data_IF_607524737652
#
_entry.id   IF_607524737652
#
_cell.length_a   1.000
_cell.length_b   1.000
_cell.length_c   1.000
_cell.angle_alpha   90.00
_cell.angle_beta   90.00
_cell.angle_gamma   90.00
#
_symmetry.space_group_name_H-M   'P 1'
#
loop_
_entity.id
_entity.type
_entity.pdbx_description
1 polymer ?
#
# COMPACT_ATOMS: atom_id res chain seq x y z
N UNK A 1 -8.14 22.75 -3.23
CA UNK A 1 -7.42 21.34 -4.08
C UNK A 1 -7.68 20.86 -2.67
N UNK A 2 -7.77 19.15 -2.56
CA UNK A 2 -8.47 18.48 -2.07
C UNK A 2 -7.04 17.71 -1.49
N UNK A 3 -7.03 17.39 0.13
CA UNK A 3 -6.03 16.99 0.80
C UNK A 3 -6.37 15.72 1.50
N UNK A 4 -5.92 14.22 1.20
CA UNK A 4 -6.12 13.72 2.41
C UNK A 4 -5.96 12.32 1.42
N UNK A 5 -6.77 10.84 2.20
CA UNK A 5 -6.69 9.89 1.72
C UNK A 5 -7.83 8.89 1.47
N UNK A 6 -8.43 8.51 0.07
CA UNK A 6 -9.35 7.37 0.37
C UNK A 6 -8.62 6.03 -0.11
N UNK A 7 -9.80 5.00 0.47
CA UNK A 7 -9.79 4.07 0.76
C UNK A 7 -10.51 3.50 -0.62
N UNK A 8 -9.77 3.22 -2.08
CA UNK A 8 -10.53 2.81 -2.87
C UNK A 8 -10.61 1.24 -3.70
N UNK A 9 -11.43 0.53 -3.96
CA UNK A 9 -11.72 -0.50 -4.43
C UNK A 9 -11.43 -0.70 -5.33
N UNK A 10 -10.05 -1.37 -5.79
CA UNK A 10 -9.84 -1.05 -7.17
C UNK A 10 -9.97 -2.56 -8.36
N UNK A 11 -11.27 -2.55 -8.64
CA UNK A 11 -11.94 -3.26 -9.54
C UNK A 11 -11.03 -4.15 -10.73
N UNK A 12 -10.63 -5.60 -10.99
CA UNK A 12 -10.60 -6.10 -12.20
C UNK A 12 -10.61 -5.78 -13.47
N UNK A 13 -9.10 -5.36 -14.10
CA UNK A 13 -9.45 -4.45 -15.30
C UNK A 13 -8.25 -3.07 -15.58
N UNK A 14 -8.42 -2.46 -14.18
CA UNK A 14 -8.09 -1.51 -14.16
C UNK A 14 -6.34 -1.29 -13.92
N UNK A 15 -5.35 -1.00 -14.12
CA UNK A 15 -4.37 -0.89 -13.32
C UNK A 15 -4.48 0.26 -12.16
N UNK A 16 -3.09 0.46 -11.36
CA UNK A 16 -3.55 1.35 -10.27
C UNK A 16 -3.10 2.71 -10.54
N UNK A 17 -2.57 2.86 -11.72
CA UNK A 17 -2.07 4.09 -12.61
C UNK A 17 -4.14 4.91 -13.02
N UNK A 18 -4.99 3.47 -13.70
CA UNK A 18 -6.06 4.43 -14.32
C UNK A 18 -6.77 4.86 -12.99
N UNK A 19 -6.86 3.49 -12.19
CA UNK A 19 -7.62 4.13 -10.65
C UNK A 19 -6.79 5.83 -10.34
N UNK A 20 -5.64 6.09 -10.11
CA UNK A 20 -5.20 7.49 -10.53
C UNK A 20 -5.78 8.29 -11.37
N UNK A 21 -5.91 7.95 -12.50
CA UNK A 21 -5.94 8.83 -13.59
C UNK A 21 -7.59 9.26 -13.98
N UNK A 22 -8.33 8.25 -13.73
CA UNK A 22 -9.71 8.31 -13.00
C UNK A 22 -10.01 9.53 -11.97
N UNK A 23 -9.42 9.09 -11.12
CA UNK A 23 -9.51 10.06 -9.67
C UNK A 23 -9.43 11.47 -9.70
N UNK A 24 -8.44 11.82 -11.06
CA UNK A 24 -7.96 13.07 -10.80
C UNK A 24 -8.62 13.72 -12.05
N UNK A 25 -9.49 12.78 -12.90
CA UNK A 25 -10.87 13.57 -13.27
C UNK A 25 -12.07 14.21 -12.46
N UNK A 26 -12.50 13.08 -11.71
CA UNK A 26 -13.63 13.18 -10.48
C UNK A 26 -12.73 14.26 -9.72
N UNK A 27 -11.99 14.12 -8.73
CA UNK A 27 -11.67 15.31 -8.35
C UNK A 27 -11.37 16.81 -8.78
N UNK A 28 -11.03 16.40 -10.24
CA UNK A 28 -10.62 18.06 -10.98
C UNK A 28 -9.31 18.73 -10.55
N UNK A 29 -8.15 17.65 -9.86
CA UNK A 29 -6.92 17.85 -9.47
C UNK A 29 -5.50 17.13 -10.02
N UNK A 30 -4.27 17.52 -10.44
CA UNK A 30 -3.45 17.06 -11.10
C UNK A 30 -2.79 15.77 -9.83
N UNK A 31 -2.65 16.01 -8.65
CA UNK A 31 -1.66 15.39 -7.48
C UNK A 31 -2.05 14.45 -6.99
N UNK A 32 -2.32 13.02 -7.60
CA UNK A 32 -2.53 12.02 -6.95
C UNK A 32 -2.00 11.28 -7.30
N UNK A 33 -1.83 10.19 -6.08
CA UNK A 33 -0.37 9.17 -5.95
C UNK A 33 -1.13 8.09 -5.24
N UNK A 34 -0.75 6.82 -5.35
CA UNK A 34 -1.45 5.47 -4.20
C UNK A 34 -0.09 4.73 -3.69
N UNK A 35 -0.54 3.91 -2.80
CA UNK A 35 0.43 3.40 -1.66
C UNK A 35 0.49 1.78 -2.25
N UNK A 36 0.74 1.55 -3.43
CA UNK A 36 1.34 0.13 -3.77
C UNK A 36 0.53 -0.40 -4.91
N UNK A 37 1.19 -0.60 -5.99
CA UNK A 37 0.46 -1.53 -7.46
C UNK A 37 -0.04 -2.90 -6.58
N UNK A 38 -1.04 -2.54 -7.53
CA UNK A 38 -1.92 -4.26 -7.77
C UNK A 38 -2.01 -4.34 -9.11
N UNK A 39 -1.40 -5.46 -9.97
CA UNK A 39 -1.61 -6.05 -10.73
C UNK A 39 -2.75 -5.66 -11.82
N UNK A 40 -3.18 -5.57 -12.86
CA UNK A 40 -4.22 -5.33 -13.96
C UNK A 40 -5.56 -6.02 -13.06
N UNK A 41 -5.04 -7.28 -13.12
CA UNK A 41 -6.49 -8.81 -13.06
C UNK A 41 -6.48 -8.57 -11.19
N UNK A 42 -5.75 -8.20 -10.34
CA UNK A 42 -5.49 -8.27 -8.84
C UNK A 42 -6.77 -7.34 -8.47
N UNK A 43 -7.67 -7.46 -7.14
CA UNK A 43 -8.35 -6.73 -7.28
C UNK A 43 -8.49 -6.29 -5.29
N UNK A 44 -9.18 -5.37 -5.30
CA UNK A 44 -9.56 -4.83 -3.94
C UNK A 44 -9.06 -3.58 -3.02
N UNK A 45 -8.29 -3.45 -1.71
CA UNK A 45 -7.50 -2.26 -1.15
C UNK A 45 -6.91 -1.31 -1.70
N UNK A 46 -6.58 -0.36 -2.51
CA UNK A 46 -5.52 0.69 -2.53
C UNK A 46 -6.20 1.82 -2.16
N UNK A 47 -5.42 2.17 -1.47
CA UNK A 47 -5.30 3.79 -0.71
C UNK A 47 -4.59 4.64 -1.47
N UNK A 48 -5.83 5.62 -1.92
CA UNK A 48 -5.03 6.50 -2.56
C UNK A 48 -5.07 8.37 -1.94
N UNK A 49 -3.81 8.83 -2.46
CA UNK A 49 -3.43 10.19 -1.63
C UNK A 49 -3.94 11.14 -2.47
N UNK A 50 -4.56 11.98 -2.22
CA UNK A 50 -4.96 13.07 -2.81
C UNK A 50 -4.01 14.62 -2.14
N UNK A 51 -4.00 15.64 -3.38
CA UNK A 51 -2.94 16.61 -2.93
C UNK A 51 -1.47 16.64 -2.11
N UNK A 52 -1.38 17.17 -1.01
CA UNK A 52 -0.26 16.69 -0.27
C UNK A 52 -0.23 15.87 0.57
N UNK A 53 -1.26 15.10 0.80
CA UNK A 53 -1.20 13.51 1.10
C UNK A 53 -0.15 12.77 -0.02
N UNK A 54 0.29 13.06 -0.86
CA UNK A 54 0.82 11.95 -1.83
C UNK A 54 2.32 11.98 -1.20
N UNK A 55 2.24 12.66 -0.37
CA UNK A 55 3.84 12.91 0.42
C UNK A 55 3.78 11.68 1.44
N UNK A 56 2.60 10.79 1.80
CA UNK A 56 2.40 9.85 2.87
C UNK A 56 2.75 8.42 2.03
N UNK A 57 2.40 8.52 0.41
CA UNK A 57 2.44 6.99 0.11
C UNK A 57 3.49 6.23 0.01
N UNK A 58 4.98 6.67 0.35
CA UNK A 58 6.08 5.91 0.70
C UNK A 58 5.70 5.66 2.36
N UNK A 59 5.40 5.94 3.33
CA UNK A 59 5.19 5.76 4.27
C UNK A 59 4.13 4.42 4.49
N UNK A 60 2.87 5.03 3.90
CA UNK A 60 2.52 3.94 3.71
C UNK A 60 2.52 2.43 2.69
N UNK A 61 3.14 2.49 2.02
CA UNK A 61 3.57 1.52 0.98
C UNK A 61 4.36 0.53 1.51
N UNK A 62 5.12 1.20 2.42
CA UNK A 62 6.09 0.20 3.73
C UNK A 62 4.97 -0.48 4.66
N UNK A 63 3.88 0.13 4.91
CA UNK A 63 3.28 -1.14 5.93
C UNK A 63 2.81 -2.58 5.38
N UNK A 64 2.31 -3.54 5.99
CA UNK A 64 1.75 -4.65 6.01
C UNK A 64 0.71 -5.12 5.37
N UNK A 65 0.51 -5.73 4.27
CA UNK A 65 -0.56 -5.76 3.35
C UNK A 65 -1.04 -7.62 3.67
N UNK A 66 -2.56 -7.62 3.70
CA UNK A 66 -3.21 -8.81 3.45
C UNK A 66 -4.03 -9.19 2.40
N UNK A 67 -3.82 -10.61 1.71
CA UNK A 67 -4.12 -10.70 0.54
C UNK A 67 -5.04 -12.21 0.76
N UNK A 68 -6.26 -12.32 0.07
CA UNK A 68 -6.78 -13.49 -0.37
C UNK A 68 -6.23 -14.11 -1.79
N UNK A 69 -5.87 -15.04 -1.98
CA UNK A 69 -5.31 -15.76 -3.08
C UNK A 69 -5.83 -16.91 -2.94
N UNK A 70 -5.77 -17.51 -4.80
CA UNK A 70 -5.94 -18.88 -5.15
C UNK A 70 -4.70 -19.27 -5.87
N UNK A 71 -4.43 -20.01 -5.29
CA UNK A 71 -2.96 -20.99 -6.26
C UNK A 71 -3.50 -22.03 -6.81
N UNK A 72 -3.45 -22.26 -8.18
CA UNK A 72 -3.71 -23.22 -9.16
C UNK A 72 -2.68 -23.95 -9.01
N UNK A 73 -2.47 -25.25 -8.69
CA UNK A 73 -1.68 -26.13 -8.55
C UNK A 73 -1.18 -27.09 -10.07
N UNK A 74 -0.07 -27.66 -10.60
CA UNK A 74 -0.31 -28.19 -11.48
C UNK A 74 0.28 -27.63 -13.31
N UNK A 75 -0.16 -25.67 -13.09
CA UNK A 75 0.08 -25.23 -14.33
C UNK A 75 1.69 -24.14 -13.52
N UNK A 76 2.41 -24.22 -14.58
CA UNK A 76 3.49 -22.76 -14.48
C UNK A 76 3.33 -21.94 -15.70
N UNK A 77 3.25 -20.75 -15.26
CA UNK A 77 3.26 -19.81 -16.63
C UNK A 77 4.67 -18.85 -16.76
N UNK A 78 4.22 -18.25 -17.50
CA UNK A 78 5.99 -16.97 -17.45
C UNK A 78 5.61 -15.42 -16.45
N UNK A 79 4.26 -15.21 -16.00
CA UNK A 79 3.83 -14.36 -15.18
C UNK A 79 3.77 -14.88 -13.92
N UNK A 80 3.82 -16.19 -13.64
CA UNK A 80 3.32 -16.75 -12.12
C UNK A 80 2.20 -16.34 -11.76
N UNK A 81 1.10 -16.17 -12.95
CA UNK A 81 -0.34 -16.09 -12.62
C UNK A 81 -0.81 -16.51 -14.01
N UNK A 82 -2.32 -16.61 -13.92
CA UNK A 82 -2.91 -17.28 -14.99
C UNK A 82 -3.42 -16.66 -16.10
N UNK A 83 -2.55 -15.04 -16.11
CA UNK A 83 -3.02 -14.47 -17.60
C UNK A 83 -1.78 -14.47 -18.22
N UNK A 84 -0.60 -15.34 -17.97
CA UNK A 84 0.41 -15.63 -18.61
C UNK A 84 0.50 -16.69 -19.76
N UNK A 85 1.45 -16.89 -20.17
CA UNK A 85 1.54 -18.04 -21.38
C UNK A 85 2.32 -19.00 -20.42
N UNK A 86 1.33 -20.41 -20.53
CA UNK A 86 1.42 -21.77 -19.94
C UNK A 86 2.51 -22.57 -20.19
N UNK A 87 3.64 -22.84 -19.29
CA UNK A 87 5.15 -23.21 -19.64
C UNK A 87 5.10 -25.09 -19.78
N UNK A 88 4.59 -24.67 -18.57
CA UNK A 88 4.39 -26.35 -18.22
C UNK A 88 2.99 -27.14 -17.51
N UNK A 89 3.07 -27.98 -17.70
CA UNK A 89 1.25 -28.53 -17.00
C UNK A 89 1.84 -29.80 -16.17
N UNK A 90 1.65 -30.26 -15.34
CA UNK A 90 1.71 -31.53 -14.44
C UNK A 90 0.83 -31.97 -13.73
N UNK A 91 0.49 -33.15 -13.63
CA UNK A 91 -0.93 -34.02 -12.95
C UNK A 91 -0.54 -33.38 -11.36
N UNK A 92 -0.94 -33.61 -10.28
CA UNK A 92 -1.61 -32.82 -9.23
C UNK A 92 -1.58 -34.18 -8.58
N UNK A 93 -0.59 -34.86 -7.98
CA UNK A 93 -0.68 -35.77 -7.56
C UNK A 93 -0.23 -35.85 -5.52
N UNK A 94 -0.37 -34.73 -5.33
CA UNK A 94 -0.19 -34.19 -3.86
C UNK A 94 -1.65 -34.74 -2.83
N UNK A 95 -1.18 -34.96 -1.59
CA UNK A 95 -2.24 -35.04 -0.48
C UNK A 95 -2.74 -33.58 0.39
N UNK A 96 -3.97 -33.49 0.43
CA UNK A 96 -4.40 -32.14 1.14
C UNK A 96 -3.27 -32.04 2.22
N UNK A 97 -2.85 -32.93 3.25
CA UNK A 97 -1.90 -33.07 4.21
C UNK A 97 -0.59 -32.18 3.82
N UNK A 98 -0.29 -32.81 2.80
CA UNK A 98 1.50 -32.36 2.17
C UNK A 98 0.99 -30.85 1.85
N UNK A 99 -0.39 -30.92 1.03
CA UNK A 99 -0.68 -29.37 0.34
C UNK A 99 -0.46 -28.00 1.68
N UNK A 100 -1.26 -28.85 2.98
CA UNK A 100 -1.30 -28.01 4.05
C UNK A 100 0.00 -27.47 5.01
N UNK A 101 0.73 -28.39 4.96
CA UNK A 101 2.19 -28.49 5.48
C UNK A 101 3.08 -27.82 4.53
N UNK A 102 3.15 -27.79 3.40
CA UNK A 102 4.06 -27.21 2.42
C UNK A 102 3.59 -25.51 2.32
N UNK A 103 2.41 -25.01 2.55
CA UNK A 103 1.74 -23.96 2.50
C UNK A 103 2.07 -23.24 3.69
N UNK A 104 2.12 -23.91 5.03
CA UNK A 104 2.65 -22.82 6.08
C UNK A 104 3.89 -23.23 6.33
N UNK A 105 4.65 -24.08 5.49
CA UNK A 105 5.92 -23.93 5.81
C UNK A 105 6.92 -22.38 5.42
N UNK A 106 5.72 -21.97 4.49
CA UNK A 106 6.94 -20.58 4.11
C UNK A 106 6.54 -19.27 5.23
N UNK A 107 5.68 -19.48 6.24
CA UNK A 107 5.30 -18.05 7.42
C UNK A 107 6.65 -18.21 7.99
N UNK A 108 6.87 -17.15 7.97
CA UNK A 108 8.84 -16.72 8.31
C UNK A 108 9.73 -16.04 7.66
N UNK A 109 10.47 -15.59 7.98
CA UNK A 109 11.81 -15.15 6.90
C UNK A 109 11.52 -15.74 5.49
N UNK A 110 11.54 -14.92 4.38
CA UNK A 110 11.61 -16.22 3.13
C UNK A 110 12.11 -15.04 2.23
N UNK A 111 13.29 -15.92 1.33
CA UNK A 111 14.13 -15.13 0.72
C UNK A 111 13.57 -15.51 -1.08
N UNK A 112 13.05 -14.00 -1.27
CA UNK A 112 11.97 -14.30 -2.95
C UNK A 112 12.93 -13.78 -3.36
N UNK A 113 12.67 -14.34 -4.68
CA UNK A 113 13.26 -14.15 -6.08
C UNK A 113 11.70 -13.50 -6.79
N UNK A 114 11.99 -11.94 -6.84
CA UNK A 114 10.82 -11.22 -7.64
C UNK A 114 10.70 -11.44 -8.96
N UNK A 115 9.55 -11.58 -9.49
CA UNK A 115 9.09 -11.87 -10.93
C UNK A 115 9.55 -10.83 -11.71
N UNK A 116 9.96 -11.14 -13.27
CA UNK A 116 10.20 -10.34 -14.35
C UNK A 116 8.96 -9.56 -14.63
N UNK A 117 8.01 -9.85 -14.53
CA UNK A 117 6.89 -8.86 -14.27
C UNK A 117 6.61 -7.85 -13.64
N UNK A 118 7.58 -7.40 -12.92
CA UNK A 118 7.22 -6.43 -11.82
C UNK A 118 8.02 -4.90 -12.33
N UNK A 119 7.67 -3.71 -10.66
CA UNK A 119 8.00 -2.40 -11.01
C UNK A 119 9.43 -2.24 -10.98
N UNK A 120 10.09 -3.38 -10.00
CA UNK A 120 11.26 -2.83 -10.03
C UNK A 120 12.40 -3.00 -11.22
N UNK A 121 13.49 -1.68 -10.71
CA UNK A 121 14.07 -1.59 -11.33
C UNK A 121 15.46 -2.02 -11.02
N UNK A 122 16.38 -2.78 -12.73
CA UNK A 122 17.54 -3.16 -12.84
C UNK A 122 18.39 -2.19 -13.99
N UNK A 123 19.59 -1.28 -13.82
CA UNK A 123 20.28 -0.87 -14.20
C UNK A 123 19.71 0.13 -14.92
N UNK A 124 18.20 1.05 -14.40
CA UNK A 124 17.65 2.25 -14.70
C UNK A 124 15.93 1.49 -15.47
N UNK A 125 16.08 0.66 -15.72
CA UNK A 125 14.81 -0.03 -16.50
C UNK A 125 14.31 -1.02 -15.59
N UNK A 126 12.88 -0.78 -15.51
CA UNK A 126 11.85 -1.95 -15.07
C UNK A 126 12.17 -3.46 -15.27
N UNK A 127 12.06 -4.23 -14.62
CA UNK A 127 12.25 -5.56 -15.18
C UNK A 127 10.79 -6.21 -15.99
N UNK A 128 8.91 -5.08 -15.46
CA UNK A 128 8.26 -5.85 -16.94
C UNK A 128 8.50 -5.34 -18.13
N UNK A 129 9.40 -4.07 -18.31
CA UNK A 129 8.99 -3.48 -19.54
C UNK A 129 10.57 -4.33 -20.53
N UNK A 130 11.48 -4.57 -19.42
CA UNK A 130 12.22 -5.49 -20.36
C UNK A 130 11.69 -7.35 -20.25
N UNK A 131 11.04 -7.66 -19.62
CA UNK A 131 9.77 -8.88 -19.83
C UNK A 131 9.01 -8.55 -21.37
N UNK A 132 8.40 -7.75 -21.32
CA UNK A 132 8.24 -7.19 -22.35
C UNK A 132 8.70 -7.34 -24.08
N UNK A 133 9.94 -6.79 -23.83
CA UNK A 133 10.90 -7.04 -24.88
C UNK A 133 11.61 -8.12 -24.81
N UNK A 134 11.09 -9.35 -24.27
CA UNK A 134 11.69 -10.38 -24.24
C UNK A 134 12.83 -11.14 -23.55
N UNK A 135 13.27 -9.95 -22.60
CA UNK A 135 14.90 -9.90 -21.94
C UNK A 135 14.52 -10.78 -20.65
N UNK A 136 15.38 -11.44 -20.25
CA UNK A 136 15.25 -12.56 -18.85
C UNK A 136 16.75 -11.66 -18.38
N UNK A 137 16.39 -11.24 -17.20
CA UNK A 137 17.78 -10.75 -16.38
C UNK A 137 18.06 -11.57 -15.43
N UNK A 138 18.80 -11.60 -14.58
CA UNK A 138 19.21 -12.25 -13.13
C UNK A 138 18.44 -11.17 -12.42
N UNK A 139 18.22 -12.11 -11.35
CA UNK A 139 17.72 -11.10 -10.21
C UNK A 139 17.60 -11.72 -8.48
N UNK A 140 18.53 -10.89 -7.82
CA UNK A 140 18.75 -11.27 -6.33
C UNK A 140 17.54 -11.52 -5.47
N UNK A 141 17.75 -12.42 -4.88
CA UNK A 141 16.79 -12.87 -4.08
C UNK A 141 16.45 -11.90 -2.71
N UNK A 142 15.29 -11.47 -2.27
CA UNK A 142 15.12 -10.18 -1.05
C UNK A 142 14.40 -11.04 -0.44
N UNK A 143 14.92 -10.43 0.94
CA UNK A 143 13.93 -11.14 2.50
C UNK A 143 12.71 -10.18 2.51
N UNK A 144 11.84 -10.95 2.82
CA UNK A 144 10.42 -10.52 2.87
C UNK A 144 9.99 -11.97 4.16
N UNK A 145 9.17 -11.30 4.61
CA UNK A 145 8.52 -11.54 5.79
C UNK A 145 6.66 -11.92 5.84
N UNK A 146 6.27 -13.20 5.48
CA UNK A 146 5.06 -13.96 5.49
C UNK A 146 4.87 -13.84 7.14
N UNK A 147 3.99 -13.09 7.45
CA UNK A 147 3.72 -12.85 8.74
C UNK A 147 2.52 -13.93 9.43
N UNK A 148 1.59 -14.51 8.83
CA UNK A 148 0.50 -15.56 8.61
C UNK A 148 0.01 -16.26 7.45
N UNK A 149 -0.29 -17.09 7.53
CA UNK A 149 -0.97 -18.15 5.96
C UNK A 149 -2.41 -18.36 6.86
N UNK A 150 -3.39 -18.51 6.57
CA UNK A 150 -4.66 -19.05 6.85
C UNK A 150 -5.28 -19.61 5.71
N UNK A 151 -5.15 -21.06 5.67
CA UNK A 151 -5.79 -21.75 4.56
C UNK A 151 -7.04 -21.92 4.63
N UNK A 152 -8.22 -21.17 3.85
CA UNK A 152 -8.95 -21.34 3.56
C UNK A 152 -9.81 -22.24 3.04
N UNK A 153 -9.46 -22.96 1.83
CA UNK A 153 -9.93 -24.08 1.69
C UNK A 153 -8.85 -24.68 0.79
N UNK A 154 -8.98 -25.87 0.51
CA UNK A 154 -8.29 -26.92 -0.17
C UNK A 154 -9.47 -27.98 -1.23
N UNK A 155 -9.23 -27.40 -2.71
CA UNK A 155 -10.39 -28.26 -3.61
C UNK A 155 -9.31 -28.45 -4.40
N UNK A 156 -8.55 -29.27 -4.40
CA UNK A 156 -7.32 -29.69 -5.73
C UNK A 156 -8.03 -29.91 -6.91
N UNK A 157 -7.48 -29.13 -7.80
CA UNK A 157 -5.76 -28.69 -8.31
C UNK A 157 -5.87 -26.96 -7.01
N UNK A 158 -7.13 -26.35 -6.42
CA UNK A 158 -6.66 -25.23 -5.79
C UNK A 158 -6.52 -25.40 -4.69
N UNK A 159 -5.90 -24.22 -4.18
CA UNK A 159 -5.75 -24.26 -2.41
C UNK A 159 -6.20 -22.46 -2.67
N UNK A 160 -6.95 -22.15 -1.55
CA UNK A 160 -7.50 -20.61 -1.29
C UNK A 160 -6.76 -20.63 0.40
N UNK A 161 -5.87 -19.28 -0.18
CA UNK A 161 -5.43 -18.83 1.30
C UNK A 161 -5.27 -17.32 1.53
N UNK A 162 -5.16 -16.94 2.83
CA UNK A 162 -4.69 -15.44 3.69
C UNK A 162 -4.02 -15.30 4.17
N UNK A 163 -3.55 -14.65 3.05
CA UNK A 163 -1.80 -14.31 3.28
C UNK A 163 -1.32 -12.88 4.24
N UNK A 164 -1.11 -12.36 5.39
CA UNK A 164 -0.41 -11.64 6.11
C UNK A 164 0.95 -11.41 5.54
N UNK A 165 1.54 -10.03 4.98
CA UNK A 165 2.95 -10.42 4.58
C UNK A 165 3.77 -8.72 4.85
N UNK A 166 4.91 -9.17 4.95
CA UNK A 166 5.79 -7.44 5.06
C UNK A 166 5.37 -6.98 3.54
N UNK A 167 5.71 -5.87 3.18
CA UNK A 167 6.04 -4.73 2.30
C UNK A 167 7.26 -5.81 1.18
N UNK A 168 6.84 -5.82 -0.37
CA UNK A 168 8.05 -6.29 -1.50
C UNK A 168 7.56 -7.60 -1.54
N UNK A 169 6.71 -8.07 -0.85
CA UNK A 169 6.05 -9.55 -1.04
C UNK A 169 5.39 -9.85 -2.44
N UNK A 170 5.80 -10.95 -3.23
CA UNK A 170 4.90 -11.04 -4.38
C UNK A 170 4.23 -12.30 -3.99
N UNK A 171 2.60 -12.14 -3.92
CA UNK A 171 2.04 -13.73 -3.71
C UNK A 171 1.92 -14.43 -5.45
N UNK A 172 2.08 -13.90 -6.49
CA UNK A 172 2.50 -14.53 -7.35
C UNK A 172 3.65 -15.57 -7.43
N UNK A 173 5.01 -15.08 -6.75
CA UNK A 173 6.16 -15.82 -6.79
C UNK A 173 5.62 -16.84 -5.35
N UNK A 174 4.93 -16.39 -4.26
CA UNK A 174 5.15 -17.60 -3.29
C UNK A 174 3.84 -18.77 -4.08
N UNK A 175 2.99 -18.01 -4.57
CA UNK A 175 2.03 -19.61 -5.48
C UNK A 175 3.15 -20.13 -6.43
N UNK A 176 3.84 -19.62 -6.97
CA UNK A 176 4.71 -20.39 -7.91
C UNK A 176 5.87 -21.53 -6.78
N UNK A 177 6.82 -21.29 -5.97
CA UNK A 177 7.54 -21.52 -5.06
C UNK A 177 6.89 -22.72 -4.34
N UNK A 178 5.10 -22.29 -3.66
CA UNK A 178 4.72 -23.35 -3.35
C UNK A 178 4.53 -24.85 -3.99
N UNK A 179 3.75 -24.34 -5.20
CA UNK A 179 3.91 -25.28 -6.45
C UNK A 179 5.35 -26.15 -6.56
N UNK A 180 6.81 -25.53 -7.02
CA UNK A 180 7.51 -25.96 -7.15
C UNK A 180 7.76 -26.95 -5.85
N UNK A 181 7.68 -26.38 -4.28
CA UNK A 181 8.28 -26.91 -3.53
C UNK A 181 7.48 -28.54 -3.47
N UNK A 182 5.86 -28.57 -3.57
CA UNK A 182 5.28 -29.59 -3.98
C UNK A 182 5.56 -30.64 -5.39
N UNK A 183 6.56 -30.23 -5.80
CA UNK A 183 7.00 -30.63 -7.33
C UNK A 183 6.36 -30.76 -7.91
N UNK A 184 4.89 -30.44 -8.23
CA UNK A 184 3.66 -30.17 -9.41
C UNK A 184 3.51 -28.90 -9.94
N UNK A 185 4.53 -27.65 -9.41
CA UNK A 185 3.88 -25.91 -10.00
C UNK A 185 3.10 -25.61 -9.80
N UNK A 186 2.80 -24.38 -10.12
CA UNK A 186 2.16 -23.67 -9.72
C UNK A 186 1.61 -22.16 -10.07
N UNK A 187 0.40 -21.63 -10.09
CA UNK A 187 0.51 -20.30 -10.18
C UNK A 187 -0.63 -19.76 -9.28
N UNK A 188 -0.52 -18.30 -9.49
CA UNK A 188 -2.12 -17.52 -8.69
C UNK A 188 -3.16 -17.51 -9.52
N UNK A 189 -3.97 -17.97 -9.00
CA UNK A 189 -5.59 -18.25 -10.06
C UNK A 189 -6.03 -16.67 -10.05
N UNK A 190 -6.49 -16.45 -8.65
CA UNK A 190 -6.83 -15.08 -8.35
C UNK A 190 -5.96 -14.31 -7.14
N UNK A 191 -6.10 -12.99 -7.04
CA UNK A 191 -5.50 -11.83 -6.07
C UNK A 191 -6.87 -11.02 -5.33
N UNK A 192 -7.25 -11.14 -3.82
CA UNK A 192 -7.67 -9.48 -3.41
C UNK A 192 -7.37 -8.73 -2.55
N UNK A 193 -6.57 -8.15 -2.44
CA UNK A 193 -5.96 -7.26 -1.42
C UNK A 193 -6.67 -7.12 -0.99
N UNK A 194 -7.14 -7.25 0.66
CA UNK A 194 -8.06 -7.47 1.70
C UNK A 194 -8.06 -6.26 2.61
N UNK A 195 -6.46 -5.75 2.79
CA UNK A 195 -5.85 -4.70 3.58
C UNK A 195 -4.80 -4.39 3.61
N UNK A 196 -4.31 -2.73 3.61
CA UNK A 196 -3.54 -2.24 3.41
C UNK A 196 -3.25 -1.31 4.70
N UNK A 197 -2.50 -1.81 5.66
CA UNK A 197 -2.25 -1.18 7.37
C UNK A 197 -3.69 -0.96 7.63
N UNK A 198 -3.89 0.22 8.09
CA UNK A 198 -5.56 0.15 8.93
C UNK A 198 -6.76 0.38 7.73
N UNK A 199 -6.31 0.38 6.59
CA UNK A 199 -7.28 0.19 5.49
C UNK A 199 -7.87 -1.56 4.93
N UNK A 200 -8.98 -0.94 5.14
CA UNK A 200 -9.94 -2.72 5.23
C UNK A 200 -10.59 -2.33 4.01
N UNK A 201 -11.14 -4.14 3.22
CA UNK A 201 -11.68 -4.01 2.02
C UNK A 201 -13.22 -3.62 2.69
N UNK A 202 -13.93 -3.84 3.39
CA UNK A 202 -15.26 -3.53 3.94
C UNK A 202 -15.42 -1.80 3.41
N UNK A 203 -14.08 -1.06 4.30
CA UNK A 203 -14.39 0.35 3.95
C UNK A 203 -13.81 0.92 2.38
N UNK A 204 -13.56 -0.05 1.19
CA UNK A 204 -13.10 0.94 0.30
C UNK A 204 -14.25 1.07 -0.69
N UNK A 205 -14.48 1.92 -1.69
CA UNK A 205 -14.96 2.50 -2.25
C UNK A 205 -14.89 1.96 -3.67
N UNK A 206 -15.66 1.58 -4.73
CA UNK A 206 -15.60 1.96 -6.25
C UNK A 206 -15.11 2.98 -6.79
N UNK A 207 -14.31 3.24 -8.04
CA UNK A 207 -14.51 4.28 -8.56
C UNK A 207 -15.78 4.94 -9.40
N UNK A 208 -16.35 3.79 -9.51
CA UNK A 208 -18.17 4.75 -9.61
C UNK A 208 -18.84 5.55 -8.65
N UNK A 209 -18.86 4.52 -7.37
CA UNK A 209 -19.33 5.18 -6.12
C UNK A 209 -18.78 6.58 -5.75
N UNK A 210 -17.16 6.52 -6.24
CA UNK A 210 -16.63 8.03 -5.73
C UNK A 210 -16.99 8.94 -6.50
N UNK A 211 -16.91 8.78 -7.92
CA UNK A 211 -17.61 9.74 -9.12
C UNK A 211 -19.16 10.43 -8.40
N UNK A 212 -20.27 9.37 -8.52
CA UNK A 212 -21.23 9.44 -7.59
C UNK A 212 -21.36 10.52 -6.38
N UNK A 213 -20.60 10.40 -5.01
CA UNK A 213 -20.50 10.41 -4.21
C UNK A 213 -19.88 12.29 -3.89
N UNK A 214 -18.81 12.44 -4.80
CA UNK A 214 -18.19 13.79 -5.47
C UNK A 214 -19.23 14.50 -6.10
N UNK A 215 -20.01 14.00 -6.79
CA UNK A 215 -21.47 14.99 -7.52
C UNK A 215 -22.07 15.64 -6.59
N UNK A 216 -22.66 14.44 -5.99
CA UNK A 216 -23.74 14.37 -4.56
C UNK A 216 -23.25 15.68 -3.48
N UNK A 217 -22.06 15.75 -3.10
CA UNK A 217 -21.49 16.53 -2.39
C UNK A 217 -21.08 17.66 -2.92
N UNK A 218 -20.95 17.83 -3.93
CA UNK A 218 -20.41 19.43 -4.60
C UNK A 218 -21.44 19.65 -5.91
N UNK A 219 -22.68 19.43 -5.70
CA UNK A 219 -24.02 19.49 -6.30
C UNK A 219 -23.75 21.52 -6.63
N UNK A 220 -23.24 22.39 -5.53
CA UNK A 220 -23.68 23.73 -5.78
C UNK A 220 -22.34 24.51 -5.32
N UNK A 221 -21.15 23.27 -5.53
CA UNK A 221 -20.02 24.09 -4.89
C UNK A 221 -18.79 23.87 -6.49
N UNK A 222 -18.62 25.27 -6.84
CA UNK A 222 -17.28 24.98 -7.76
C UNK A 222 -15.69 24.11 -7.20
N UNK A 223 -15.28 23.74 -8.51
CA UNK A 223 -13.94 22.98 -7.58
C UNK A 223 -12.95 23.80 -7.06
N UNK A 224 -12.87 24.87 -7.54
CA UNK A 224 -11.63 25.51 -6.44
C UNK A 224 -12.29 26.18 -5.03
N UNK A 225 -13.87 25.75 -4.68
CA UNK A 225 -14.17 25.81 -3.10
C UNK A 225 -14.09 24.24 -2.67
N UNK A 226 -13.39 23.29 -3.51
CA UNK A 226 -13.35 22.27 -2.62
C UNK A 226 -12.26 22.11 -1.89
N UNK A 227 -12.90 21.98 -1.01
CA UNK A 227 -11.95 21.17 0.69
C UNK A 227 -11.94 19.25 1.06
N UNK A 228 -11.08 19.02 1.79
CA UNK A 228 -11.33 17.89 2.43
C UNK A 228 -12.92 17.88 3.25
N UNK A 229 -13.32 18.68 3.84
CA UNK A 229 -14.60 19.08 4.48
C UNK A 229 -15.71 18.41 3.73
N UNK A 230 -15.88 19.08 2.37
CA UNK A 230 -16.86 17.90 1.22
C UNK A 230 -16.73 16.81 1.52
N UNK A 231 -15.96 15.89 1.98
CA UNK A 231 -15.77 14.44 0.89
C UNK A 231 -15.88 13.36 2.83
N UNK A 232 -16.94 13.29 3.12
CA UNK A 232 -16.76 12.82 4.51
C UNK A 232 -15.92 11.20 4.03
N UNK A 233 -15.72 10.56 3.07
CA UNK A 233 -15.03 9.72 2.92
C UNK A 233 -13.72 9.52 2.63
N UNK A 234 -13.37 11.19 2.28
CA UNK A 234 -11.81 11.63 2.19
C UNK A 234 -10.71 11.46 3.97
N UNK A 235 -10.34 11.01 4.07
CA UNK A 235 -9.36 10.46 5.45
C UNK A 235 -8.51 11.44 5.56
N UNK A 236 -8.50 12.13 6.44
CA UNK A 236 -7.25 13.32 6.85
C UNK A 236 -5.80 12.48 6.78
N UNK A 237 -5.13 13.41 6.49
CA UNK A 237 -3.50 12.82 6.68
C UNK A 237 -2.65 12.34 7.93
N UNK A 238 -3.36 13.33 8.71
CA UNK A 238 -3.07 12.75 10.26
C UNK A 238 -3.78 11.27 10.66
N UNK A 239 -4.66 11.23 10.07
CA UNK A 239 -5.29 9.80 10.34
C UNK A 239 -4.53 8.38 10.79
N UNK A 240 -3.50 8.69 9.68
CA UNK A 240 -2.50 7.31 9.23
C UNK A 240 -1.35 7.20 10.20
N UNK A 241 -1.57 8.30 10.89
CA UNK A 241 -0.20 8.47 12.15
C UNK A 241 -0.75 8.27 13.32
N UNK A 242 -1.64 7.33 13.98
CA UNK A 242 -2.58 7.84 15.86
C UNK A 242 -1.65 7.12 16.08
N UNK A 243 -0.72 6.17 16.04
CA UNK A 243 0.50 5.79 16.69
C UNK A 243 1.79 6.63 17.18
N UNK A 244 1.78 7.69 16.84
CA UNK A 244 2.48 8.97 17.14
C UNK A 244 1.59 9.94 18.18
N UNK A 245 2.19 10.02 19.08
CA UNK A 245 1.41 11.38 20.46
C UNK A 245 1.65 13.02 19.27
N UNK A 246 0.34 13.20 19.89
CA UNK A 246 -0.18 14.86 19.24
C UNK A 246 0.41 15.48 20.24
N UNK A 247 1.49 16.88 19.30
CA UNK A 247 1.73 17.85 20.30
C UNK A 247 1.76 19.34 19.44
N UNK A 248 0.94 20.41 19.93
CA UNK A 248 0.60 21.53 19.44
C UNK A 248 1.35 22.73 19.98
N UNK A 249 1.49 23.37 18.88
CA UNK A 249 2.26 24.63 19.11
C UNK A 249 1.60 25.95 18.93
N UNK A 250 1.82 26.72 20.29
CA UNK A 250 0.93 28.05 20.39
C UNK A 250 1.79 29.02 18.94
N UNK A 251 0.47 29.90 18.83
CA UNK A 251 0.63 30.63 17.74
C UNK A 251 1.77 31.62 18.02
N UNK A 252 2.59 32.26 18.73
CA UNK A 252 3.73 32.75 19.30
C UNK A 252 5.03 32.21 17.98
N UNK A 253 4.90 30.65 17.98
CA UNK A 253 5.95 30.78 17.28
C UNK A 253 5.44 29.73 16.15
N UNK A 254 4.34 30.17 15.17
CA UNK A 254 3.68 30.26 14.10
C UNK A 254 4.89 30.09 12.80
N UNK A 255 5.45 31.08 13.18
CA UNK A 255 6.52 31.57 11.55
C UNK A 255 8.05 30.43 11.95
N UNK A 256 8.29 30.01 13.09
CA UNK A 256 8.87 28.73 13.08
C UNK A 256 8.17 27.51 12.35
N UNK A 257 6.78 27.28 12.76
CA UNK A 257 6.26 26.00 12.37
C UNK A 257 6.27 26.06 10.66
N UNK A 258 5.66 27.25 10.12
CA UNK A 258 5.11 27.36 9.15
C UNK A 258 6.18 27.09 8.25
N UNK A 259 7.13 27.91 8.70
CA UNK A 259 8.77 27.70 7.71
C UNK A 259 9.11 25.93 7.69
N UNK A 260 8.53 25.30 8.51
CA UNK A 260 9.02 24.03 8.73
C UNK A 260 10.49 23.93 8.75
N UNK A 261 10.84 24.77 10.05
CA UNK A 261 11.87 24.65 10.88
C UNK A 261 12.21 23.53 11.92
N UNK A 262 12.97 23.65 12.39
CA UNK A 262 13.15 22.85 14.06
C UNK A 262 12.61 23.29 15.27
N UNK A 263 11.85 22.82 15.93
CA UNK A 263 11.06 23.08 17.09
C UNK A 263 11.96 22.06 18.09
N UNK A 264 11.95 23.11 19.14
CA UNK A 264 12.41 23.19 20.71
C UNK A 264 11.44 22.60 21.27
N UNK A 265 12.28 21.56 22.40
CA UNK A 265 10.73 21.49 23.37
C UNK A 265 10.00 22.00 24.23
N UNK A 266 10.70 23.25 24.33
CA UNK A 266 9.59 24.44 24.94
C UNK A 266 8.82 24.95 23.71
N UNK A 267 8.81 24.92 22.36
CA UNK A 267 8.00 25.59 21.94
C UNK A 267 6.74 24.47 21.75
N UNK A 268 6.93 23.48 22.74
CA UNK A 268 5.60 22.40 22.65
C UNK A 268 4.67 22.56 23.69
N UNK A 269 3.50 22.79 23.59
CA UNK A 269 2.17 23.05 24.90
C UNK A 269 2.39 21.53 25.50
N UNK A 270 2.59 21.90 26.85
CA UNK A 270 2.56 20.20 27.10
C UNK A 270 4.16 19.36 26.87
N UNK A 271 4.92 19.92 27.04
CA UNK A 271 6.16 18.51 26.37
C UNK A 271 6.36 17.69 27.76
N UNK A 272 6.47 16.46 27.15
CA UNK A 272 6.82 15.29 27.66
C UNK A 272 8.04 14.68 27.36
N UNK A 273 8.49 14.20 28.02
CA UNK A 273 9.65 13.47 28.01
C UNK A 273 9.33 12.16 26.92
N UNK A 274 8.58 11.27 27.03
CA UNK A 274 8.11 10.15 26.14
C UNK A 274 8.22 10.49 24.68
N UNK A 275 7.34 11.77 24.42
CA UNK A 275 7.70 12.76 22.92
C UNK A 275 9.04 12.32 22.33
N UNK A 276 10.27 12.16 22.87
CA UNK A 276 11.39 12.09 22.74
C UNK A 276 11.61 10.58 21.78
N UNK A 277 11.05 10.13 22.13
CA UNK A 277 10.99 8.25 21.97
C UNK A 277 10.75 7.62 20.46
N UNK A 278 10.03 8.48 19.82
CA UNK A 278 8.74 8.20 19.04
C UNK A 278 8.56 9.53 18.04
N UNK A 279 8.46 9.62 17.01
CA UNK A 279 8.28 10.35 16.45
C UNK A 279 6.90 11.08 16.41
N UNK A 280 6.71 12.29 16.89
CA UNK A 280 5.31 13.43 16.67
C UNK A 280 4.71 13.72 15.46
N UNK A 281 2.98 13.85 16.08
CA UNK A 281 2.47 14.81 15.43
C UNK A 281 2.33 16.38 15.63
N UNK A 282 2.58 17.30 15.03
CA UNK A 282 2.95 18.39 15.03
C UNK A 282 1.61 18.91 14.42
N UNK A 283 0.68 19.86 15.60
CA UNK A 283 -0.68 20.77 14.94
C UNK A 283 -0.15 22.39 15.38
N UNK A 284 -0.51 22.94 14.47
CA UNK A 284 -0.67 24.28 15.00
C UNK A 284 -2.15 24.56 16.60
N UNK A 285 -2.11 25.74 16.65
CA UNK A 285 -3.28 26.32 18.03
C UNK A 285 -4.77 25.59 17.41
N UNK A 286 -4.83 26.38 16.54
CA UNK A 286 -6.07 25.97 15.55
C UNK A 286 -6.51 24.33 15.12
N UNK A 287 -5.26 23.43 15.58
CA UNK A 287 -5.61 21.78 15.18
C UNK A 287 -5.48 22.02 13.74
N UNK A 288 -4.52 22.11 13.06
CA UNK A 288 -4.16 22.34 11.90
C UNK A 288 -2.80 20.91 12.01
N UNK A 289 -3.46 20.06 11.11
CA UNK A 289 -2.04 19.50 11.31
C UNK A 289 -0.77 19.93 10.47
N UNK A 290 0.37 20.09 10.86
CA UNK A 290 1.39 20.33 9.91
C UNK A 290 2.25 19.50 9.77
N UNK A 291 2.53 18.32 10.59
CA UNK A 291 3.80 17.50 9.91
C UNK A 291 3.77 16.52 11.20
N UNK A 292 4.80 15.72 10.56
CA UNK A 292 5.70 14.22 11.70
C UNK A 292 6.71 14.57 12.20
N UNK A 293 7.51 15.08 13.18
CA UNK A 293 8.50 15.31 13.46
C UNK A 293 9.33 14.20 14.62
N UNK A 294 10.63 14.25 14.24
CA UNK A 294 11.76 13.20 15.09
C UNK A 294 12.40 13.54 16.35
N UNK A 295 12.94 13.65 17.39
CA UNK A 295 13.57 14.46 18.21
C UNK A 295 15.25 13.56 17.75
N UNK A 296 15.64 15.02 17.54
CA UNK A 296 16.96 14.62 17.39
C UNK A 296 18.06 14.41 18.91
N UNK A 297 18.07 13.21 19.90
CA UNK A 297 19.27 13.67 20.58
C UNK A 297 20.40 14.50 20.75
N UNK A 298 21.24 14.54 19.24
CA UNK A 298 22.29 14.88 19.56
C UNK A 298 22.25 16.83 19.62
N UNK A 299 21.23 17.31 19.19
CA UNK A 299 20.73 18.85 19.10
C UNK A 299 19.48 19.18 20.43
N UNK A 300 18.72 18.27 20.76
CA UNK A 300 17.75 18.76 21.96
C UNK A 300 16.47 19.06 21.38
N UNK A 301 16.35 18.88 19.61
CA UNK A 301 15.41 19.60 18.86
C UNK A 301 14.46 18.14 17.97
N UNK A 302 13.69 18.71 17.69
CA UNK A 302 12.49 18.35 16.67
C UNK A 302 12.68 18.49 15.76
N UNK A 303 13.20 17.59 14.40
CA UNK A 303 13.57 17.52 13.05
C UNK A 303 11.94 17.67 12.25
N UNK A 304 12.03 17.85 11.29
CA UNK A 304 10.85 17.68 10.44
C UNK A 304 11.05 16.74 9.83
N UNK A 305 10.21 15.52 9.67
CA UNK A 305 10.33 13.91 8.75
C UNK A 305 9.49 14.73 7.58
N UNK A 306 7.88 14.84 7.98
CA UNK A 306 7.56 15.12 6.48
C UNK A 306 6.22 16.59 7.08
N UNK A 307 6.11 17.32 6.49
CA UNK A 307 5.52 18.78 6.35
C UNK A 307 4.85 18.28 5.56
N UNK A 308 3.15 18.44 5.87
CA UNK A 308 2.01 18.89 5.17
C UNK A 308 1.02 20.34 4.99
N UNK A 309 1.92 20.97 5.60
CA UNK A 309 1.04 22.72 5.39
C UNK A 309 0.18 22.73 4.88
N UNK A 310 -0.68 23.24 4.82
CA UNK A 310 -1.74 24.03 3.81
C UNK A 310 -1.45 25.17 3.32
N UNK A 311 -1.38 25.93 2.61
CA UNK A 311 -1.33 26.98 1.87
C UNK A 311 -2.42 28.09 2.04
#
# INVERSE_FOLDING_TARGET
>A
MVNGIINVYKEKGYTSFDVVAKLRGIFKQKKIGHTGTLDPDAEGVLPVCLGKATKVCDLLTDKSKEYEAVLLLGTVTDTQDITGTVLEEKDVKVTEEAVRETVLSFVGDYMQIPPMYSALKVNGKKLCDLAREGKTVERQARPVKILTIDILDVTLPRVRMRVRCSKGTYIRTLCQDIGEKLGCGGCMESLLRTQVSEFLLKDALKIGEIGQLVKECTKELPPEAWSRACFPFVRSVDSVFTQYQKAVVPEQFSKVLYNGNRIEPEMIRSFEASMQQKPIRIYDEKDHFIGIYEFQQERGNFKPVKVFMEE
#
